data_IF_184088784936
#
_entry.id   IF_184088784936
#
_cell.length_a   1.000
_cell.length_b   1.000
_cell.length_c   1.000
_cell.angle_alpha   90.00
_cell.angle_beta   90.00
_cell.angle_gamma   90.00
#
_symmetry.space_group_name_H-M   'P 1'
#
loop_
_entity.id
_entity.type
_entity.pdbx_description
1 polymer ?
#
# COMPACT_ATOMS: atom_id res chain seq x y z
N UNK A 1 30.11 -19.38 37.77
CA UNK A 1 29.34 -18.72 36.84
C UNK A 1 29.47 -17.61 36.27
N UNK A 2 29.65 -17.48 35.03
CA UNK A 2 30.12 -16.09 34.03
C UNK A 2 28.56 -15.65 33.78
N UNK A 3 27.65 -14.52 34.62
CA UNK A 3 26.52 -13.35 34.08
C UNK A 3 26.77 -13.23 32.51
N UNK A 4 25.68 -13.23 31.57
CA UNK A 4 26.18 -13.09 30.38
C UNK A 4 25.87 -11.43 30.30
N UNK A 5 26.88 -10.93 29.67
CA UNK A 5 27.14 -9.23 29.88
C UNK A 5 26.12 -8.65 28.86
N UNK A 6 24.97 -8.09 28.73
CA UNK A 6 24.42 -7.32 28.01
C UNK A 6 25.00 -6.69 26.59
N UNK A 7 24.83 -6.31 25.85
CA UNK A 7 25.13 -5.74 25.09
C UNK A 7 25.05 -4.05 25.64
N UNK A 8 25.75 -3.15 25.39
CA UNK A 8 25.50 -1.62 25.73
C UNK A 8 24.67 -1.35 24.94
N UNK A 9 24.41 -1.88 23.54
CA UNK A 9 22.82 -0.80 22.79
C UNK A 9 21.75 -1.03 23.62
N UNK A 10 21.36 -2.32 24.03
CA UNK A 10 20.74 -2.56 24.92
C UNK A 10 20.30 -1.88 26.04
N UNK A 11 21.55 -1.06 26.50
CA UNK A 11 21.32 -0.21 28.22
C UNK A 11 21.05 0.99 27.60
N UNK A 12 20.67 1.18 26.54
CA UNK A 12 20.58 2.43 25.54
C UNK A 12 21.73 3.39 26.02
N UNK A 13 23.39 3.07 26.14
CA UNK A 13 24.21 3.48 25.35
C UNK A 13 24.42 3.65 24.03
N UNK A 14 24.71 4.87 23.89
CA UNK A 14 24.90 5.43 22.81
C UNK A 14 26.47 5.35 22.14
N UNK A 15 27.62 4.34 21.14
CA UNK A 15 28.81 3.99 21.11
C UNK A 15 28.57 5.16 19.66
N UNK A 16 29.36 6.43 20.00
CA UNK A 16 30.24 7.04 19.00
C UNK A 16 31.19 6.03 18.14
N UNK A 17 30.72 5.97 16.77
CA UNK A 17 31.61 5.30 15.99
C UNK A 17 31.83 6.39 14.52
N UNK A 18 33.24 6.61 14.96
CA UNK A 18 33.68 7.97 13.86
C UNK A 18 33.89 6.85 12.70
N UNK A 19 33.10 7.26 11.26
CA UNK A 19 33.24 6.72 9.65
C UNK A 19 33.83 7.43 8.82
N UNK A 20 34.77 8.05 9.25
CA UNK A 20 36.02 8.61 8.93
C UNK A 20 35.61 9.49 7.98
N UNK A 21 36.70 10.33 7.07
CA UNK A 21 36.22 11.02 6.26
C UNK A 21 35.44 11.32 4.79
N UNK A 22 36.08 9.75 4.14
CA UNK A 22 34.97 9.62 3.41
C UNK A 22 33.59 9.48 3.72
N UNK A 23 33.08 8.90 4.73
CA UNK A 23 31.69 8.92 5.69
C UNK A 23 31.34 10.87 5.64
N UNK A 24 31.95 11.65 5.79
CA UNK A 24 31.41 12.90 5.79
C UNK A 24 31.18 13.52 4.40
N UNK A 25 32.38 13.36 3.85
CA UNK A 25 32.36 14.12 2.08
C UNK A 25 30.81 13.28 1.60
N UNK A 26 30.41 11.63 1.60
CA UNK A 26 29.76 11.46 0.70
C UNK A 26 28.12 12.14 1.70
N UNK A 27 28.08 12.11 2.88
CA UNK A 27 26.77 12.65 3.64
C UNK A 27 26.93 13.98 3.21
N UNK A 28 27.77 15.00 3.06
CA UNK A 28 27.80 16.83 2.55
C UNK A 28 27.19 16.96 1.33
N UNK A 29 27.71 15.50 0.11
CA UNK A 29 27.32 15.47 -0.89
C UNK A 29 25.78 15.32 -1.14
N UNK A 30 25.44 14.32 0.15
CA UNK A 30 23.72 13.84 -0.23
C UNK A 30 23.01 15.12 0.36
N UNK A 31 23.60 15.91 1.30
CA UNK A 31 22.91 16.91 1.73
C UNK A 31 22.74 17.95 0.66
N UNK A 32 23.76 18.31 0.09
CA UNK A 32 23.29 18.95 -0.98
C UNK A 32 23.16 19.09 -2.13
N UNK A 33 22.54 17.56 -2.30
CA UNK A 33 21.44 17.04 -3.52
C UNK A 33 19.90 17.46 -2.73
N UNK A 34 20.06 17.03 -1.83
CA UNK A 34 18.90 16.98 -0.82
C UNK A 34 18.53 18.42 -0.67
N UNK A 35 19.14 19.19 -0.68
CA UNK A 35 19.25 21.26 -0.44
C UNK A 35 18.37 21.33 -2.01
N UNK A 36 19.37 21.12 -2.78
CA UNK A 36 19.07 21.38 -4.31
C UNK A 36 17.54 21.03 -4.74
N UNK A 37 16.94 20.01 -4.74
CA UNK A 37 15.60 19.58 -4.84
C UNK A 37 14.52 20.04 -4.05
N UNK A 38 14.79 20.24 -2.66
CA UNK A 38 14.09 21.10 -1.87
C UNK A 38 13.94 22.83 -2.06
N UNK A 39 14.93 22.90 -2.76
CA UNK A 39 14.61 24.39 -3.59
C UNK A 39 14.28 24.80 -4.51
N UNK A 40 13.71 22.97 -5.30
CA UNK A 40 13.35 23.16 -6.57
C UNK A 40 13.90 22.90 -8.07
N UNK A 41 15.40 22.49 -8.31
CA UNK A 41 16.20 22.37 -8.77
C UNK A 41 16.12 20.74 -8.93
N UNK A 42 15.87 20.38 -10.91
CA UNK A 42 15.88 19.20 -10.96
C UNK A 42 17.58 18.83 -10.97
N UNK A 43 17.62 18.69 -10.06
CA UNK A 43 19.10 17.51 -10.39
C UNK A 43 18.92 16.24 -10.99
N UNK A 44 19.56 16.05 -12.20
CA UNK A 44 19.87 14.98 -12.90
C UNK A 44 20.89 14.14 -12.40
N UNK A 45 20.75 13.71 -11.49
CA UNK A 45 21.70 12.72 -10.58
C UNK A 45 22.05 11.57 -11.85
N UNK A 46 23.10 11.54 -12.59
CA UNK A 46 23.72 10.57 -13.09
C UNK A 46 23.84 9.27 -12.92
N UNK A 47 22.51 8.62 -13.32
CA UNK A 47 22.28 7.25 -11.93
C UNK A 47 23.51 6.37 -12.27
N UNK A 48 24.46 6.98 -10.95
CA UNK A 48 25.27 5.72 -10.60
C UNK A 48 24.63 3.91 -10.77
N UNK A 49 25.24 3.45 -11.43
CA UNK A 49 24.85 1.85 -11.60
C UNK A 49 24.72 1.69 -10.04
N UNK A 50 23.49 1.67 -9.58
CA UNK A 50 23.22 0.87 -8.78
C UNK A 50 22.88 -0.56 -8.88
N UNK A 51 23.80 -1.68 -8.05
CA UNK A 51 23.98 -2.98 -8.75
C UNK A 51 22.08 -3.29 -8.07
N UNK A 52 21.55 -3.98 -8.92
CA UNK A 52 19.89 -3.86 -8.97
C UNK A 52 19.92 -4.83 -7.90
N UNK A 53 18.76 -4.77 -7.00
CA UNK A 53 18.61 -5.48 -5.72
C UNK A 53 18.52 -7.02 -6.32
N UNK A 54 19.56 -7.75 -5.99
CA UNK A 54 19.41 -9.57 -5.92
C UNK A 54 17.77 -9.85 -5.70
N UNK A 55 16.88 -10.52 -6.64
CA UNK A 55 15.27 -10.90 -6.16
C UNK A 55 15.46 -11.63 -5.12
N UNK A 56 14.55 -11.49 -4.05
CA UNK A 56 14.40 -12.09 -3.00
C UNK A 56 13.68 -13.51 -3.59
N UNK A 57 14.28 -14.40 -2.89
CA UNK A 57 13.85 -16.06 -3.23
C UNK A 57 13.05 -16.70 -1.94
N UNK A 58 12.15 -16.70 -2.78
CA UNK A 58 10.63 -17.15 -1.75
C UNK A 58 10.63 -18.92 -1.92
N UNK A 59 10.36 -19.83 -0.41
CA UNK A 59 9.94 -21.17 -0.07
C UNK A 59 10.40 -21.57 -1.11
N UNK A 60 9.85 -21.81 -2.40
CA UNK A 60 10.02 -22.62 -3.55
C UNK A 60 10.95 -22.50 -4.43
N UNK A 61 11.98 -21.44 -4.05
CA UNK A 61 13.13 -21.34 -5.16
C UNK A 61 12.43 -20.39 -5.77
N UNK A 62 11.73 -19.81 -6.22
CA UNK A 62 11.20 -19.02 -7.06
C UNK A 62 11.07 -17.63 -6.55
N UNK A 63 11.70 -16.38 -7.54
CA UNK A 63 12.05 -15.02 -7.12
C UNK A 63 10.56 -14.38 -6.88
N UNK A 64 10.65 -13.96 -5.67
CA UNK A 64 9.28 -13.09 -4.96
C UNK A 64 8.95 -12.27 -5.28
N UNK A 65 7.84 -12.39 -6.03
CA UNK A 65 6.76 -11.78 -6.60
C UNK A 65 6.32 -10.73 -5.84
N UNK A 66 5.67 -9.66 -6.12
CA UNK A 66 4.89 -8.84 -5.29
C UNK A 66 3.88 -8.88 -5.81
N UNK A 67 2.64 -8.87 -4.65
CA UNK A 67 1.62 -8.36 -5.30
C UNK A 67 1.36 -7.56 -6.08
N UNK A 68 0.42 -7.86 -7.00
CA UNK A 68 0.08 -6.82 -8.29
C UNK A 68 -0.45 -5.78 -7.84
N UNK A 69 0.48 -4.36 -6.97
CA UNK A 69 0.02 -3.20 -7.04
C UNK A 69 -0.86 -2.19 -8.21
N UNK A 70 -1.72 -1.33 -7.76
CA UNK A 70 -2.06 -0.68 -9.11
C UNK A 70 -0.55 -0.24 -9.88
N UNK A 71 -0.46 -1.14 -11.51
CA UNK A 71 0.44 -0.51 -12.37
C UNK A 71 -0.26 1.49 -12.21
N UNK A 72 1.14 1.93 -12.98
CA UNK A 72 1.28 3.39 -13.58
C UNK A 72 0.14 3.82 -14.25
N UNK A 73 -0.21 2.84 -15.36
CA UNK A 73 -1.96 2.87 -16.07
C UNK A 73 -3.08 2.96 -15.71
N UNK A 74 -3.11 2.32 -14.71
CA UNK A 74 -3.70 2.01 -13.26
C UNK A 74 -4.16 3.38 -12.58
N UNK A 75 -2.78 3.80 -12.11
CA UNK A 75 -2.99 4.96 -11.48
C UNK A 75 -3.12 6.26 -12.70
N UNK A 76 -2.76 6.36 -13.97
CA UNK A 76 -3.03 7.71 -14.99
C UNK A 76 -4.57 7.62 -15.01
N UNK A 77 -5.26 6.41 -14.91
CA UNK A 77 -6.89 6.57 -15.42
C UNK A 77 -7.78 6.46 -14.11
N UNK A 78 -7.08 5.81 -12.83
CA UNK A 78 -7.67 6.37 -11.87
C UNK A 78 -7.69 8.47 -11.66
N UNK A 79 -6.11 8.95 -11.61
CA UNK A 79 -6.62 10.19 -11.63
C UNK A 79 -7.53 10.94 -12.51
N UNK A 80 -7.40 9.88 -13.96
CA UNK A 80 -8.38 10.92 -15.20
C UNK A 80 -9.73 11.05 -14.65
N UNK A 81 -10.43 9.80 -14.13
CA UNK A 81 -11.57 9.33 -13.46
C UNK A 81 -11.60 10.68 -12.38
N UNK A 82 -10.67 10.45 -11.61
CA UNK A 82 -10.41 11.68 -10.25
C UNK A 82 -11.43 13.46 -10.81
N UNK A 83 -9.87 13.66 -11.79
CA UNK A 83 -10.31 14.61 -13.10
C UNK A 83 -11.84 15.13 -13.00
N UNK A 84 -12.27 14.20 -14.08
CA UNK A 84 -13.82 14.41 -14.26
C UNK A 84 -14.62 14.23 -13.03
N UNK A 85 -13.92 13.54 -12.02
CA UNK A 85 -15.33 13.56 -10.99
C UNK A 85 -15.77 15.06 -10.45
N UNK A 86 -14.05 15.31 -10.33
CA UNK A 86 -13.99 16.89 -9.54
C UNK A 86 -14.09 18.14 -10.64
N UNK A 87 -14.17 17.85 -12.05
CA UNK A 87 -14.76 18.79 -12.90
C UNK A 87 -16.63 18.80 -12.81
N UNK A 88 -17.06 17.99 -12.20
CA UNK A 88 -18.43 17.67 -12.30
C UNK A 88 -19.10 17.83 -10.97
N UNK A 89 -18.43 17.87 -10.16
CA UNK A 89 -19.19 18.05 -8.97
C UNK A 89 -19.38 19.30 -8.48
N UNK A 90 -20.52 19.37 -7.62
CA UNK A 90 -20.98 20.82 -7.67
C UNK A 90 -20.47 20.96 -6.14
N UNK A 91 -19.91 21.96 -6.00
CA UNK A 91 -18.49 22.47 -5.12
C UNK A 91 -19.60 23.20 -3.88
N UNK A 92 -21.48 22.63 -3.56
CA UNK A 92 -22.23 22.95 -3.05
C UNK A 92 -22.73 22.33 -1.26
N UNK A 93 -21.53 21.22 -1.71
CA UNK A 93 -21.40 20.34 -0.37
C UNK A 93 -20.08 20.27 0.21
N UNK A 94 -18.94 21.19 -0.37
CA UNK A 94 -17.73 20.73 0.36
C UNK A 94 -17.47 21.72 1.38
N UNK A 95 -17.18 21.46 2.66
CA UNK A 95 -16.74 22.50 3.44
C UNK A 95 -15.71 23.11 3.04
N UNK A 96 -15.72 24.63 3.48
CA UNK A 96 -14.98 25.66 2.49
C UNK A 96 -14.13 25.18 3.40
N UNK A 97 -12.33 24.94 2.87
CA UNK A 97 -11.06 24.59 3.35
C UNK A 97 -11.09 25.69 4.88
N UNK A 98 -10.82 25.20 5.66
CA UNK A 98 -10.79 26.02 7.05
C UNK A 98 -9.53 26.87 6.64
N UNK A 99 -10.22 27.84 6.64
CA UNK A 99 -8.57 28.74 6.54
C UNK A 99 -8.05 29.49 7.85
N UNK A 100 -8.25 28.89 8.90
CA UNK A 100 -7.97 29.32 10.34
C UNK A 100 -7.93 28.30 11.41
N UNK A 101 -6.77 27.68 11.38
CA UNK A 101 -5.82 27.44 12.63
C UNK A 101 -4.99 28.90 13.03
N UNK A 102 -5.73 30.10 13.08
CA UNK A 102 -5.08 30.64 13.91
C UNK A 102 -4.42 29.80 15.29
N UNK A 103 -3.40 29.77 15.25
CA UNK A 103 -2.50 29.47 16.37
C UNK A 103 -3.29 30.08 18.01
N UNK A 104 -3.89 30.15 18.53
CA UNK A 104 -4.73 31.08 19.80
C UNK A 104 -2.90 31.66 20.30
N UNK A 105 -3.10 32.85 20.38
CA UNK A 105 -1.37 33.44 20.61
C UNK A 105 -2.19 33.35 22.04
N UNK A 106 -1.11 32.24 23.08
CA UNK A 106 -0.63 32.40 24.56
C UNK A 106 -1.01 30.90 24.90
N UNK A 107 -1.08 30.14 24.45
CA UNK A 107 -0.67 28.54 24.85
C UNK A 107 0.21 28.09 24.56
N UNK A 108 1.14 27.10 25.56
CA UNK A 108 2.19 27.03 25.36
C UNK A 108 2.39 25.97 24.53
N UNK A 109 3.15 25.72 23.68
CA UNK A 109 3.52 24.67 22.81
C UNK A 109 3.17 23.22 23.30
N UNK A 110 3.42 22.84 24.53
CA UNK A 110 3.14 21.62 24.77
C UNK A 110 1.40 21.50 24.86
N UNK A 111 0.98 22.41 24.94
CA UNK A 111 -0.69 22.52 25.04
C UNK A 111 -1.33 22.34 24.00
N UNK A 112 -0.59 22.91 22.60
CA UNK A 112 -1.51 22.63 21.39
C UNK A 112 -1.10 21.65 20.51
N UNK A 113 0.35 20.44 21.10
CA UNK A 113 0.98 19.63 20.76
C UNK A 113 -0.09 18.22 21.74
N UNK A 114 -0.65 18.53 22.92
CA UNK A 114 -1.37 17.63 23.36
C UNK A 114 -2.83 17.96 22.81
N UNK A 115 -3.54 18.96 22.31
CA UNK A 115 -4.20 18.85 21.92
C UNK A 115 -4.88 18.46 20.25
N UNK A 116 -3.40 18.72 19.48
CA UNK A 116 -3.35 17.66 18.44
C UNK A 116 -3.26 16.63 18.34
N UNK A 117 -2.32 15.90 19.69
CA UNK A 117 -2.32 14.45 19.80
C UNK A 117 -4.01 13.94 20.11
N UNK A 118 -4.57 14.86 20.62
CA UNK A 118 -5.74 14.45 21.33
C UNK A 118 -6.97 13.77 20.12
N UNK A 119 -6.78 15.02 18.91
CA UNK A 119 -7.77 15.41 17.63
C UNK A 119 -7.41 13.93 17.20
N UNK A 120 -6.04 13.67 16.82
CA UNK A 120 -5.12 13.34 15.84
C UNK A 120 -5.74 11.12 16.48
N UNK A 121 -6.00 11.02 18.05
CA UNK A 121 -5.88 10.00 18.16
C UNK A 121 -7.59 9.69 18.45
N UNK A 122 -8.25 10.40 18.54
CA UNK A 122 -9.73 10.36 18.17
C UNK A 122 -10.46 10.26 17.00
N UNK A 123 -9.60 11.05 16.01
CA UNK A 123 -9.18 10.59 14.55
C UNK A 123 -9.32 9.52 13.93
N UNK A 124 -7.70 9.02 14.57
CA UNK A 124 -7.39 7.43 14.64
C UNK A 124 -8.26 6.07 14.71
N UNK A 125 -8.66 6.76 16.07
CA UNK A 125 -10.18 5.91 16.72
C UNK A 125 -10.98 5.18 16.09
N UNK A 126 -11.47 6.51 15.82
CA UNK A 126 -12.76 6.74 14.83
C UNK A 126 -12.75 5.73 13.13
N UNK A 127 -11.73 6.38 12.85
CA UNK A 127 -11.46 5.48 11.53
C UNK A 127 -11.27 4.18 11.82
N UNK A 128 -10.40 3.72 12.40
CA UNK A 128 -10.19 2.26 12.83
C UNK A 128 -11.30 1.51 12.92
N UNK A 129 -12.50 2.07 13.40
CA UNK A 129 -13.81 1.56 14.27
C UNK A 129 -14.46 1.68 13.05
N UNK A 130 -14.45 2.68 12.17
CA UNK A 130 -15.54 2.59 11.03
C UNK A 130 -14.93 1.59 10.04
N UNK A 131 -13.41 1.39 9.79
CA UNK A 131 -12.81 0.47 8.91
C UNK A 131 -13.39 -1.16 9.29
N UNK A 132 -13.70 -1.28 10.98
CA UNK A 132 -13.92 -2.79 11.00
C UNK A 132 -15.08 -2.92 10.92
N UNK A 133 -15.81 -1.67 10.83
CA UNK A 133 -17.80 -2.14 10.88
C UNK A 133 -18.14 -2.72 9.18
N UNK A 134 -17.14 -1.44 8.31
CA UNK A 134 -17.34 -1.91 6.98
C UNK A 134 -16.58 -2.97 6.41
N UNK A 135 -15.45 -3.64 6.96
CA UNK A 135 -14.82 -4.94 6.45
C UNK A 135 -16.01 -6.01 7.08
N UNK A 136 -16.83 -6.37 8.55
CA UNK A 136 -18.15 -6.52 8.92
C UNK A 136 -18.70 -6.75 8.04
N UNK A 137 -19.44 -5.66 7.40
CA UNK A 137 -20.54 -5.31 6.39
C UNK A 137 -20.27 -5.94 5.27
N UNK A 138 -18.97 -6.07 4.57
CA UNK A 138 -18.88 -6.74 3.26
C UNK A 138 -18.42 -7.93 3.31
N UNK A 139 -18.05 -8.67 4.32
CA UNK A 139 -18.14 -10.19 4.86
C UNK A 139 -19.40 -10.50 5.25
N UNK A 140 -20.79 -9.96 6.08
CA UNK A 140 -22.13 -10.79 5.72
C UNK A 140 -22.52 -10.05 4.13
N UNK A 141 -22.20 -9.29 3.50
CA UNK A 141 -22.70 -9.38 2.17
C UNK A 141 -21.97 -10.50 1.34
N UNK A 142 -20.72 -10.94 1.55
CA UNK A 142 -20.22 -12.19 0.88
C UNK A 142 -20.68 -13.25 1.29
N UNK A 143 -21.02 -13.15 2.42
CA UNK A 143 -21.85 -14.31 3.09
C UNK A 143 -23.25 -14.48 2.30
N UNK A 144 -23.83 -13.89 2.54
CA UNK A 144 -25.11 -13.49 2.21
C UNK A 144 -25.75 -14.08 0.32
N UNK A 145 -24.42 -13.97 -0.27
CA UNK A 145 -23.87 -14.27 -1.64
C UNK A 145 -23.82 -15.66 -2.24
N UNK A 146 -23.31 -16.51 -1.13
CA UNK A 146 -22.66 -17.42 -1.37
C UNK A 146 -23.84 -18.42 -1.09
N UNK A 147 -24.69 -18.44 -0.18
CA UNK A 147 -25.64 -19.10 0.92
C UNK A 147 -26.78 -19.28 -0.38
N UNK A 148 -27.38 -18.33 -1.60
CA UNK A 148 -28.16 -18.38 -2.59
C UNK A 148 -27.86 -19.01 -4.07
N UNK A 149 -26.14 -19.60 -3.44
CA UNK A 149 -26.40 -20.00 -5.64
C UNK A 149 -26.17 -21.50 -4.93
N UNK A 150 -27.27 -22.18 -5.49
CA UNK A 150 -27.56 -23.74 -5.86
C UNK A 150 -26.08 -23.68 -6.38
N UNK A 151 -25.26 -24.63 -6.66
CA UNK A 151 -24.05 -25.13 -7.41
C UNK A 151 -25.06 -25.78 -8.28
N UNK A 152 -24.93 -25.03 -9.63
CA UNK A 152 -25.46 -25.42 -10.63
C UNK A 152 -24.64 -26.77 -11.37
N UNK A 153 -25.24 -27.47 -12.36
CA UNK A 153 -24.73 -28.79 -12.52
C UNK A 153 -23.24 -28.70 -13.03
N UNK A 154 -23.25 -26.93 -13.48
CA UNK A 154 -21.77 -26.39 -14.28
C UNK A 154 -20.35 -26.52 -13.21
N UNK A 155 -20.55 -27.30 -12.42
CA UNK A 155 -19.85 -27.11 -11.16
C UNK A 155 -18.99 -28.35 -10.89
N UNK A 156 -20.66 -29.14 -11.04
CA UNK A 156 -20.18 -30.52 -10.70
C UNK A 156 -19.34 -31.57 -11.92
N UNK A 157 -19.37 -31.04 -13.56
CA UNK A 157 -19.00 -31.22 -14.59
C UNK A 157 -17.17 -30.41 -14.58
N UNK A 158 -16.82 -29.94 -13.37
CA UNK A 158 -15.68 -29.11 -13.10
C UNK A 158 -14.49 -30.11 -12.27
N UNK A 159 -15.54 -31.48 -11.54
CA UNK A 159 -14.32 -32.07 -10.48
C UNK A 159 -13.60 -33.11 -11.21
N UNK A 160 -12.35 -32.75 -11.87
CA UNK A 160 -11.24 -33.94 -12.51
C UNK A 160 -10.16 -33.40 -12.81
N UNK A 161 -9.11 -33.85 -12.92
CA UNK A 161 -7.77 -33.81 -13.66
C UNK A 161 -7.91 -32.75 -14.60
N UNK A 162 -7.53 -31.51 -14.84
CA UNK A 162 -7.99 -30.40 -15.87
C UNK A 162 -7.61 -31.03 -17.49
N UNK A 163 -8.32 -31.56 -18.64
CA UNK A 163 -7.89 -31.88 -19.57
C UNK A 163 -6.77 -31.08 -20.11
N UNK A 164 -5.16 -31.45 -20.56
CA UNK A 164 -4.59 -30.28 -20.75
C UNK A 164 -4.78 -30.11 -22.65
N UNK A 165 -4.22 -28.19 -22.20
CA UNK A 165 -4.23 -27.74 -23.27
C UNK A 165 -4.29 -26.02 -23.40
N UNK A 166 -4.79 -25.06 -24.01
CA UNK A 166 -4.90 -23.68 -23.98
C UNK A 166 -6.31 -23.72 -23.38
N UNK A 167 -6.30 -22.26 -22.74
CA UNK A 167 -8.20 -21.95 -22.02
C UNK A 167 -8.77 -21.76 -23.16
N UNK A 168 -8.79 -21.54 -24.26
CA UNK A 168 -9.29 -21.52 -25.12
C UNK A 168 -9.94 -23.54 -26.06
N UNK A 169 -8.94 -24.24 -25.70
CA UNK A 169 -9.34 -25.42 -26.40
C UNK A 169 -10.25 -25.93 -25.13
N UNK A 170 -10.29 -25.87 -23.41
CA UNK A 170 -11.22 -26.31 -22.69
C UNK A 170 -12.43 -25.13 -22.73
N UNK A 171 -12.51 -24.10 -23.40
CA UNK A 171 -13.33 -23.12 -23.46
C UNK A 171 -14.54 -24.52 -24.93
N UNK A 172 -13.93 -24.65 -25.64
CA UNK A 172 -14.54 -25.08 -27.08
C UNK A 172 -14.77 -26.47 -26.58
N UNK A 173 -14.30 -27.35 -26.31
CA UNK A 173 -14.10 -28.47 -25.65
C UNK A 173 -15.91 -28.72 -24.41
N UNK A 174 -15.79 -27.46 -23.80
CA UNK A 174 -17.43 -27.31 -22.55
C UNK A 174 -18.31 -27.22 -23.70
N UNK A 175 -18.27 -25.99 -24.63
CA UNK A 175 -19.44 -25.81 -25.65
C UNK A 175 -19.72 -26.97 -26.43
N UNK A 176 -18.96 -27.89 -26.89
CA UNK A 176 -18.98 -29.06 -27.59
C UNK A 176 -19.60 -30.03 -26.99
N UNK A 177 -20.11 -30.18 -25.47
CA UNK A 177 -20.20 -31.34 -24.37
C UNK A 177 -21.11 -30.87 -24.10
N UNK A 178 -21.85 -29.23 -23.73
CA UNK A 178 -23.33 -28.79 -23.22
C UNK A 178 -24.16 -28.36 -24.92
N UNK A 179 -23.53 -28.61 -25.97
CA UNK A 179 -24.18 -28.69 -27.31
C UNK A 179 -24.74 -30.09 -27.32
N UNK A 180 -23.93 -31.02 -27.14
CA UNK A 180 -24.06 -32.84 -27.27
C UNK A 180 -24.95 -33.34 -26.37
N UNK A 181 -25.57 -32.01 -25.11
CA UNK A 181 -26.46 -32.74 -23.84
C UNK A 181 -27.63 -32.21 -24.00
N UNK A 182 -27.48 -31.02 -25.13
CA UNK A 182 -28.99 -30.33 -25.22
C UNK A 182 -29.30 -30.72 -26.69
N UNK A 183 -29.07 -31.91 -27.49
CA UNK A 183 -29.68 -32.54 -28.07
C UNK A 183 -30.48 -33.99 -27.27
#
# INVERSE_FOLDING_TARGET
>A
MKEPQRAPTTMGQLLEIDLGEEARVRNAHRTEIARRKAAGECVELEESEHPTPKPRLGRDGKPWRGRKRRGSDDIQRDALVDAILHENRLDIYEPVPSLFSKQPEGLANDDTIAETFRKDWEEASSHATLQRQQQMSERAAKEKKKAGQEKTEEELYMKGPKLGGSRSARAAMREAMLKAKKR
#
